data_IF_358116971538
#
_entry.id   IF_358116971538
#
_cell.length_a   1.000
_cell.length_b   1.000
_cell.length_c   1.000
_cell.angle_alpha   90.00
_cell.angle_beta   90.00
_cell.angle_gamma   90.00
#
_symmetry.space_group_name_H-M   'P 1'
#
loop_
_entity.id
_entity.type
_entity.pdbx_description
1 polymer ?
#
# COMPACT_ATOMS: atom_id res chain seq x y z
N UNK A 1 23.65 8.76 -51.73
CA UNK A 1 22.54 9.40 -51.58
C UNK A 1 22.05 9.43 -50.08
N UNK A 2 21.56 10.90 -49.74
CA UNK A 2 21.76 10.50 -48.30
C UNK A 2 20.30 10.23 -47.90
N UNK A 3 20.12 9.30 -47.45
CA UNK A 3 18.49 8.93 -47.20
C UNK A 3 18.36 9.86 -45.55
N UNK A 4 17.75 10.59 -46.15
CA UNK A 4 16.81 11.85 -45.28
C UNK A 4 15.84 10.75 -44.39
N UNK A 5 16.34 10.02 -43.27
CA UNK A 5 15.36 9.22 -42.69
C UNK A 5 14.41 10.54 -41.74
N UNK A 6 13.20 10.09 -42.35
CA UNK A 6 11.76 10.82 -41.71
C UNK A 6 11.69 11.57 -40.18
N UNK A 7 12.05 13.00 -40.24
CA UNK A 7 11.93 13.85 -38.87
C UNK A 7 10.38 13.78 -38.91
N UNK A 8 9.63 12.30 -38.19
CA UNK A 8 8.77 12.46 -37.39
C UNK A 8 8.69 12.87 -35.90
N UNK A 9 8.52 14.20 -35.99
CA UNK A 9 8.33 14.25 -34.21
C UNK A 9 7.30 13.28 -33.64
N UNK A 10 7.46 12.22 -33.34
CA UNK A 10 6.93 11.25 -32.95
C UNK A 10 7.07 11.21 -31.48
N UNK A 11 5.85 12.29 -30.66
CA UNK A 11 5.91 12.09 -28.91
C UNK A 11 5.72 11.27 -28.52
N UNK A 12 6.51 10.19 -27.89
CA UNK A 12 6.21 9.14 -27.19
C UNK A 12 5.93 9.31 -25.63
N UNK A 13 4.54 8.52 -25.18
CA UNK A 13 3.77 8.73 -24.39
C UNK A 13 4.05 7.75 -23.03
N UNK A 14 4.69 7.51 -22.10
CA UNK A 14 4.64 6.41 -21.46
C UNK A 14 4.21 6.28 -19.92
N UNK A 15 2.96 5.41 -19.57
CA UNK A 15 2.30 5.88 -18.17
C UNK A 15 2.90 4.54 -17.51
N UNK A 16 3.44 5.06 -16.68
CA UNK A 16 4.02 3.49 -16.12
C UNK A 16 3.31 3.23 -14.18
N UNK A 17 2.03 2.25 -14.54
CA UNK A 17 1.19 2.54 -13.05
C UNK A 17 2.28 1.79 -11.91
N UNK A 18 1.89 1.96 -10.72
CA UNK A 18 2.45 0.92 -9.74
C UNK A 18 1.38 0.60 -8.94
N UNK A 19 0.62 -0.80 -9.83
CA UNK A 19 -0.56 -1.38 -9.03
C UNK A 19 -1.76 -1.37 -10.21
N UNK A 20 -2.29 -2.40 -10.08
CA UNK A 20 -3.31 -2.89 -10.39
C UNK A 20 -4.52 -1.82 -10.43
N UNK A 21 -4.91 -1.33 -9.38
CA UNK A 21 -6.20 -0.63 -8.91
C UNK A 21 -5.86 0.78 -9.47
N UNK A 22 -6.92 1.47 -9.68
CA UNK A 22 -7.14 2.91 -10.66
C UNK A 22 -6.15 4.17 -9.18
N UNK A 23 -6.34 3.98 -8.14
CA UNK A 23 -6.18 4.88 -7.37
C UNK A 23 -4.32 4.26 -7.16
N UNK A 24 -3.84 3.30 -7.86
CA UNK A 24 -2.43 3.29 -7.42
C UNK A 24 -2.04 4.43 -8.31
N UNK A 25 -0.19 4.84 -7.89
CA UNK A 25 0.25 5.84 -8.57
C UNK A 25 0.54 6.18 -9.45
N UNK A 26 0.80 6.76 -10.13
CA UNK A 26 1.45 6.84 -11.72
C UNK A 26 2.48 7.74 -12.20
N UNK A 27 3.33 7.19 -13.28
CA UNK A 27 4.18 8.30 -13.82
C UNK A 27 3.81 8.19 -15.10
N UNK A 28 3.81 10.09 -15.67
CA UNK A 28 3.80 9.81 -17.45
C UNK A 28 4.55 10.07 -17.38
N UNK A 29 5.81 10.09 -18.67
CA UNK A 29 6.35 10.49 -18.79
C UNK A 29 6.37 10.46 -20.51
N UNK A 30 6.72 12.06 -20.95
CA UNK A 30 6.76 12.33 -22.47
C UNK A 30 8.00 12.78 -22.91
N UNK A 31 8.19 11.80 -24.30
CA UNK A 31 9.73 12.16 -24.38
C UNK A 31 9.47 12.20 -26.33
N UNK A 32 10.42 12.95 -26.44
CA UNK A 32 10.67 13.36 -28.07
C UNK A 32 10.83 12.28 -29.60
N UNK A 33 11.34 11.01 -28.60
CA UNK A 33 11.72 9.72 -29.32
C UNK A 33 12.23 9.18 -28.64
N UNK A 34 12.31 7.68 -29.05
CA UNK A 34 12.92 6.30 -28.18
C UNK A 34 14.17 6.58 -27.51
N UNK A 35 14.87 7.37 -28.10
CA UNK A 35 16.44 7.15 -26.96
C UNK A 35 16.21 8.09 -25.57
N UNK A 36 15.29 9.18 -25.71
CA UNK A 36 14.85 10.27 -25.24
C UNK A 36 13.71 9.23 -24.02
N UNK A 37 13.05 8.56 -24.17
CA UNK A 37 12.23 7.47 -23.38
C UNK A 37 12.81 6.45 -22.56
N UNK A 38 13.85 5.71 -23.16
CA UNK A 38 14.55 4.94 -23.11
C UNK A 38 15.84 5.60 -21.78
N UNK A 39 16.38 6.80 -22.10
CA UNK A 39 17.07 7.53 -21.32
C UNK A 39 16.21 7.81 -19.77
N UNK A 40 15.20 8.77 -19.96
CA UNK A 40 14.24 8.92 -19.30
C UNK A 40 13.88 7.71 -18.37
N UNK A 41 13.58 6.47 -18.91
CA UNK A 41 13.07 5.39 -17.93
C UNK A 41 14.36 5.01 -17.24
N UNK A 42 15.42 4.68 -17.29
CA UNK A 42 16.90 4.45 -16.99
C UNK A 42 16.55 4.99 -15.76
N UNK A 43 17.12 6.98 -15.99
CA UNK A 43 17.38 7.33 -14.85
C UNK A 43 15.99 7.72 -14.04
N UNK A 44 14.61 7.27 -13.77
CA UNK A 44 13.95 7.12 -12.69
C UNK A 44 13.51 5.95 -12.42
N UNK A 45 14.24 4.90 -12.87
CA UNK A 45 14.65 3.23 -12.21
C UNK A 45 15.56 3.76 -11.60
N UNK A 46 16.87 3.79 -11.74
CA UNK A 46 18.45 4.13 -11.55
C UNK A 46 18.71 5.14 -10.20
N UNK A 47 17.89 6.06 -10.44
CA UNK A 47 17.50 7.58 -9.29
C UNK A 47 16.53 7.01 -8.18
N UNK A 48 15.77 6.01 -8.18
CA UNK A 48 14.88 5.38 -7.27
C UNK A 48 13.38 6.98 -7.30
N UNK A 49 13.34 7.43 -8.68
CA UNK A 49 11.82 7.82 -8.31
C UNK A 49 10.87 7.01 -8.39
N UNK A 50 10.71 5.97 -9.39
CA UNK A 50 9.95 4.77 -9.19
C UNK A 50 9.33 4.67 -7.24
N UNK A 51 10.40 4.53 -6.03
CA UNK A 51 9.92 4.57 -5.29
C UNK A 51 9.54 5.59 -4.32
N UNK A 52 10.24 6.54 -4.54
CA UNK A 52 9.52 7.56 -4.19
C UNK A 52 7.78 7.97 -4.31
N UNK A 53 7.79 7.99 -5.80
CA UNK A 53 6.46 8.35 -6.42
C UNK A 53 5.57 7.25 -5.27
N UNK A 54 5.62 5.92 -5.75
CA UNK A 54 5.09 4.74 -4.53
C UNK A 54 4.57 5.14 -3.44
N UNK A 55 5.82 5.73 -3.17
CA UNK A 55 6.00 5.97 -1.26
C UNK A 55 5.07 7.39 -1.09
N UNK A 56 4.98 8.20 -2.05
CA UNK A 56 3.98 9.58 -1.66
C UNK A 56 2.64 9.35 -2.22
N UNK A 57 2.41 8.24 -2.95
CA UNK A 57 1.18 7.82 -3.77
C UNK A 57 0.41 7.04 -2.09
N UNK A 58 1.16 5.92 -1.18
CA UNK A 58 0.60 5.50 -0.51
C UNK A 58 0.40 6.39 0.82
N UNK A 59 1.33 7.50 1.04
CA UNK A 59 1.19 8.28 1.95
C UNK A 59 -0.27 9.21 1.53
N UNK A 60 0.18 9.63 0.58
CA UNK A 60 -1.69 10.49 -0.34
C UNK A 60 -2.85 9.72 0.56
N UNK A 61 -2.91 8.43 -0.29
CA UNK A 61 -3.75 7.65 0.10
C UNK A 61 -4.55 7.19 1.59
N UNK A 62 -3.66 7.49 2.62
CA UNK A 62 -3.39 7.57 3.86
C UNK A 62 -4.31 8.49 4.20
N UNK A 63 -3.70 9.68 3.80
CA UNK A 63 -4.81 10.71 4.27
C UNK A 63 -5.82 11.12 3.97
N UNK A 64 -6.15 10.32 2.72
CA UNK A 64 -7.95 10.39 1.97
C UNK A 64 -8.51 9.77 3.35
N UNK A 65 -9.81 10.32 3.69
CA UNK A 65 -11.08 10.24 4.88
C UNK A 65 -11.46 8.79 3.83
N UNK A 66 -11.51 7.72 4.54
CA UNK A 66 -12.53 6.80 4.14
C UNK A 66 -13.83 7.23 3.52
N UNK A 67 -13.74 7.57 1.75
CA UNK A 67 -14.98 7.43 1.23
C UNK A 67 -16.04 6.34 1.75
N UNK A 68 -17.25 6.62 2.21
CA UNK A 68 -18.11 5.78 2.27
C UNK A 68 -18.85 5.38 1.23
N UNK A 69 -18.12 4.66 0.80
CA UNK A 69 -18.52 3.75 -0.58
C UNK A 69 -18.92 2.35 -0.33
N UNK A 70 -20.52 2.59 -0.95
CA UNK A 70 -21.87 1.36 -0.71
C UNK A 70 -21.14 0.52 -1.81
N UNK A 71 -19.67 -0.39 -1.10
CA UNK A 71 -19.40 -1.59 -2.28
C UNK A 71 -19.52 -2.46 -1.38
N UNK A 72 -19.85 -3.45 -1.60
CA UNK A 72 -20.33 -4.91 -1.14
C UNK A 72 -19.10 -5.38 -1.13
N UNK A 73 -18.32 -6.20 0.52
CA UNK A 73 -16.98 -6.37 1.06
C UNK A 73 -15.99 -7.16 -0.50
N UNK A 74 -15.17 -6.82 -1.34
CA UNK A 74 -14.66 -7.94 -1.11
C UNK A 74 -14.00 -8.83 -0.28
N UNK A 75 -14.31 -10.23 -1.02
CA UNK A 75 -13.56 -11.36 -0.77
C UNK A 75 -12.00 -11.03 -0.03
N UNK A 76 -12.07 -10.49 1.50
CA UNK A 76 -10.54 -10.28 1.74
C UNK A 76 -10.03 -12.01 1.85
N UNK A 77 -8.88 -12.39 1.34
CA UNK A 77 -7.88 -13.15 1.77
C UNK A 77 -7.10 -12.26 2.92
N UNK A 78 -7.15 -12.93 3.94
CA UNK A 78 -7.21 -12.32 5.35
C UNK A 78 -5.11 -12.35 5.30
N UNK A 79 -5.34 -10.87 5.14
CA UNK A 79 -3.63 -9.55 5.29
C UNK A 79 -4.00 -9.62 6.90
N UNK A 80 -3.18 -9.82 7.51
CA UNK A 80 -2.89 -9.74 9.35
C UNK A 80 -3.33 -7.98 9.59
N UNK A 81 -4.52 -8.00 10.33
CA UNK A 81 -4.81 -6.30 10.34
C UNK A 81 -3.45 -5.74 11.11
N UNK A 82 -3.36 -4.50 10.41
CA UNK A 82 -2.36 -3.24 11.37
C UNK A 82 -2.89 -3.29 12.95
N UNK A 83 -1.57 -3.51 14.05
CA UNK A 83 -1.81 -2.79 15.33
C UNK A 83 -2.78 -2.24 15.13
N UNK A 84 -3.79 -2.29 15.67
CA UNK A 84 -5.20 -1.33 16.45
C UNK A 84 -4.60 -0.44 17.49
N UNK A 85 -4.99 0.83 17.60
CA UNK A 85 -5.11 1.87 18.98
C UNK A 85 -5.82 0.77 20.10
N UNK A 86 -5.27 0.69 21.39
CA UNK A 86 -6.69 0.39 22.12
C UNK A 86 -7.91 1.31 22.03
N UNK A 87 -9.03 0.37 22.28
CA UNK A 87 -10.53 0.77 22.55
C UNK A 87 -10.38 1.53 23.63
N UNK A 88 -10.99 2.78 23.26
CA UNK A 88 -11.23 3.34 24.83
C UNK A 88 -12.19 2.39 25.63
N UNK A 89 -11.55 2.47 26.59
CA UNK A 89 -11.91 1.75 27.93
C UNK A 89 -11.37 0.53 28.36
N UNK A 90 -9.93 0.29 27.62
CA UNK A 90 -9.08 -0.97 27.38
C UNK A 90 -7.69 -0.27 28.15
N UNK A 91 -7.30 -0.82 28.98
CA UNK A 91 -6.27 -0.26 29.81
C UNK A 91 -4.96 -1.13 28.92
N UNK A 92 -4.23 -0.63 28.84
CA UNK A 92 -2.26 -1.36 27.83
C UNK A 92 -2.21 -2.34 28.89
N UNK A 93 -2.20 -3.46 28.93
CA UNK A 93 -1.72 -4.21 29.60
C UNK A 93 -0.08 -4.77 29.23
N UNK A 94 0.72 -5.28 30.49
CA UNK A 94 1.81 -5.45 29.98
C UNK A 94 2.16 -6.87 30.64
N UNK A 95 2.98 -7.34 29.24
CA UNK A 95 3.32 -8.68 29.63
C UNK A 95 5.27 -8.41 29.69
N UNK A 96 5.89 -9.16 30.19
CA UNK A 96 7.45 -9.59 30.34
C UNK A 96 8.44 -9.32 29.42
N UNK A 97 7.48 -9.14 27.57
CA UNK A 97 8.16 -9.29 26.23
C UNK A 97 7.65 -7.62 25.84
N UNK A 98 7.08 -6.86 27.07
CA UNK A 98 6.12 -5.35 26.39
C UNK A 98 5.02 -5.94 26.71
N UNK A 99 4.88 -3.77 26.03
CA UNK A 99 3.19 -3.53 26.26
C UNK A 99 2.76 -4.49 25.05
N UNK A 100 1.46 -5.17 25.14
CA UNK A 100 0.54 -6.11 24.75
C UNK A 100 0.27 -5.00 23.12
N UNK A 101 0.09 -5.77 21.95
CA UNK A 101 -0.57 -5.69 21.10
C UNK A 101 -1.90 -6.00 21.30
N UNK A 102 -3.21 -4.94 20.79
CA UNK A 102 -4.37 -4.86 20.49
C UNK A 102 -4.87 -6.12 19.17
N UNK A 103 -5.58 -7.04 19.39
CA UNK A 103 -5.73 -7.27 17.83
C UNK A 103 -7.75 -7.56 18.04
N UNK A 104 -8.48 -7.47 17.00
CA UNK A 104 -9.59 -7.35 16.81
C UNK A 104 -10.08 -8.34 15.67
N UNK A 105 -11.11 -9.03 15.19
CA UNK A 105 -11.33 -9.77 14.22
C UNK A 105 -12.82 -10.25 14.22
N UNK A 106 -12.76 -11.05 12.84
CA UNK A 106 -13.34 -12.42 13.41
C UNK A 106 -13.03 -13.62 13.03
N UNK A 107 -13.23 -14.36 14.54
CA UNK A 107 -13.07 -16.09 14.09
C UNK A 107 -13.31 -16.80 13.19
N UNK A 108 -12.25 -17.69 12.73
CA UNK A 108 -12.66 -18.57 11.46
C UNK A 108 -13.13 -19.57 11.94
N UNK A 109 -13.25 -19.58 13.31
CA UNK A 109 -14.21 -20.97 13.72
C UNK A 109 -14.94 -20.88 13.73
N UNK A 110 -15.72 -19.65 14.89
CA UNK A 110 -16.91 -19.52 15.42
C UNK A 110 -17.81 -18.91 14.51
N UNK A 111 -17.04 -17.64 13.69
CA UNK A 111 -17.72 -16.13 12.50
C UNK A 111 -17.85 -15.52 13.87
N UNK A 112 -17.48 -15.25 15.25
CA UNK A 112 -17.97 -14.55 16.37
C UNK A 112 -17.25 -13.52 15.94
N UNK A 113 -17.12 -12.38 16.19
CA UNK A 113 -16.18 -10.89 16.37
C UNK A 113 -15.65 -11.19 17.90
N UNK A 114 -13.81 -11.26 17.53
CA UNK A 114 -13.10 -11.64 19.15
C UNK A 114 -11.94 -9.77 19.25
N UNK A 115 -11.60 -9.61 20.52
CA UNK A 115 -10.79 -8.70 21.00
C UNK A 115 -9.96 -9.29 21.62
N UNK A 116 -8.26 -9.08 21.75
CA UNK A 116 -7.80 -9.93 22.29
C UNK A 116 -6.38 -9.08 22.59
N UNK A 117 -5.82 -9.20 23.72
CA UNK A 117 -4.40 -8.32 23.76
C UNK A 117 -3.17 -9.34 23.76
N UNK A 118 -2.45 -9.52 22.58
CA UNK A 118 -1.47 -10.69 22.03
C UNK A 118 -0.08 -9.90 22.64
N UNK A 119 0.44 -10.57 22.99
CA UNK A 119 1.93 -10.48 22.91
C UNK A 119 2.28 -10.49 21.76
N UNK A 120 4.06 -9.01 22.10
CA UNK A 120 4.82 -9.04 21.06
C UNK A 120 5.34 -9.68 20.25
N UNK A 121 5.79 -10.23 21.07
CA UNK A 121 6.74 -11.34 20.68
C UNK A 121 6.04 -12.96 20.43
N UNK A 122 4.77 -13.04 20.67
CA UNK A 122 3.61 -14.15 20.62
C UNK A 122 4.59 -15.85 21.43
N UNK A 123 4.77 -15.10 22.59
CA UNK A 123 5.41 -16.30 23.41
C UNK A 123 4.39 -16.64 24.57
N UNK A 124 3.78 -15.41 24.98
CA UNK A 124 2.38 -15.58 26.42
C UNK A 124 1.32 -15.75 25.65
N UNK A 125 0.05 -16.45 26.09
CA UNK A 125 -1.52 -16.56 26.31
C UNK A 125 -1.75 -15.66 25.68
N UNK A 126 -2.92 -15.12 24.98
CA UNK A 126 -3.66 -13.91 24.45
C UNK A 126 -4.48 -13.67 25.87
N UNK A 127 -4.65 -12.02 26.00
CA UNK A 127 -5.77 -11.75 27.11
C UNK A 127 -7.02 -12.21 25.95
N UNK A 128 -7.95 -12.87 26.20
CA UNK A 128 -9.41 -11.99 25.66
C UNK A 128 -10.11 -11.21 26.34
N UNK A 129 -10.55 -10.08 25.68
CA UNK A 129 -11.46 -9.10 26.21
C UNK A 129 -12.90 -9.49 25.30
N UNK A 130 -13.90 -9.22 26.42
CA UNK A 130 -15.13 -9.62 26.20
C UNK A 130 -16.07 -8.49 25.47
#
# INVERSE_FOLDING_TARGET
>A
MTDSASNGNGKIVITLKAGADFAAPWIVIHADNASDADATLTGIFNGGLHEKVTRAGAMLAATRPAAAGNSAPPARQAAAPAPASLPPGVAAEYCEHGERIFKSGVSKSSGKPYKMLACPQNTCAPAWLK
#
